data_IF_570151201156
#
_entry.id   IF_570151201156
#
_cell.length_a   1.000
_cell.length_b   1.000
_cell.length_c   1.000
_cell.angle_alpha   90.00
_cell.angle_beta   90.00
_cell.angle_gamma   90.00
#
_symmetry.space_group_name_H-M   'P 1'
#
loop_
_entity.id
_entity.type
_entity.pdbx_description
1 polymer ?
#
# COMPACT_ATOMS: atom_id res chain seq x y z
N UNK A 1 -6.76 -14.67 11.49
CA UNK A 1 -6.92 -14.54 10.09
C UNK A 1 -7.11 -15.01 8.88
N UNK A 2 -7.53 -13.82 8.32
CA UNK A 2 -8.57 -14.03 7.20
C UNK A 2 -8.05 -15.40 6.09
N UNK A 3 -8.97 -15.95 5.48
CA UNK A 3 -9.16 -17.51 5.05
C UNK A 3 -8.24 -17.69 3.66
N UNK A 4 -7.60 -16.57 3.34
CA UNK A 4 -6.98 -16.77 1.88
C UNK A 4 -5.70 -18.11 2.26
N UNK A 5 -5.80 -18.32 1.22
CA UNK A 5 -4.74 -19.78 0.40
C UNK A 5 -3.10 -18.91 0.22
N UNK A 6 -2.24 -19.36 0.33
CA UNK A 6 -0.83 -19.12 0.03
C UNK A 6 -0.80 -19.43 -1.06
N UNK A 7 0.10 -18.82 -2.21
CA UNK A 7 0.43 -19.36 -3.77
C UNK A 7 1.72 -18.87 -4.24
N UNK A 8 2.85 -19.53 -4.77
CA UNK A 8 4.16 -18.98 -4.72
C UNK A 8 3.93 -18.37 -6.12
N UNK A 9 4.91 -17.45 -6.36
CA UNK A 9 4.93 -16.77 -7.56
C UNK A 9 6.54 -16.60 -7.66
N UNK A 10 6.81 -16.78 -8.84
CA UNK A 10 8.30 -16.71 -9.53
C UNK A 10 8.81 -15.08 -10.18
N UNK A 11 9.86 -14.73 -9.07
CA UNK A 11 10.27 -13.68 -9.45
C UNK A 11 11.79 -13.52 -9.89
N UNK A 12 11.83 -12.79 -11.06
CA UNK A 12 13.11 -12.58 -11.92
C UNK A 12 14.29 -12.00 -11.44
N UNK A 13 14.35 -11.81 -10.25
CA UNK A 13 15.32 -10.36 -9.57
C UNK A 13 15.88 -11.41 -8.71
N UNK A 14 16.96 -10.97 -8.31
CA UNK A 14 18.13 -11.14 -7.48
C UNK A 14 17.60 -10.60 -5.99
N UNK A 15 16.73 -9.89 -5.91
CA UNK A 15 16.91 -8.82 -4.54
C UNK A 15 15.80 -9.54 -3.50
N UNK A 16 16.10 -10.18 -2.45
CA UNK A 16 15.59 -10.25 -0.94
C UNK A 16 14.73 -11.00 -0.76
N UNK A 17 15.15 -11.93 0.14
CA UNK A 17 14.65 -13.00 1.04
C UNK A 17 12.80 -12.92 1.74
N UNK A 18 12.08 -11.61 1.12
CA UNK A 18 10.79 -11.82 1.86
C UNK A 18 9.96 -12.58 0.59
N UNK A 19 9.75 -13.75 1.22
CA UNK A 19 9.24 -14.59 0.36
C UNK A 19 8.17 -14.82 -0.62
N UNK A 20 8.52 -15.64 -1.49
CA UNK A 20 8.07 -16.14 -3.04
C UNK A 20 6.84 -16.35 -3.08
N UNK A 21 6.01 -15.88 -2.22
CA UNK A 21 4.23 -16.43 -2.13
C UNK A 21 3.59 -15.04 -1.96
N UNK A 22 2.16 -14.78 -2.40
CA UNK A 22 1.36 -14.11 -2.28
C UNK A 22 0.19 -15.07 -1.02
N UNK A 23 -1.09 -14.35 -1.12
CA UNK A 23 -2.17 -14.42 -0.49
C UNK A 23 -3.45 -14.39 -1.15
N UNK A 24 -3.70 -15.83 -1.83
CA UNK A 24 -5.36 -15.33 -2.42
C UNK A 24 -6.16 -15.54 -2.10
N UNK A 25 -7.58 -14.80 -2.10
CA UNK A 25 -9.01 -14.88 -1.78
C UNK A 25 -9.84 -15.12 -2.29
N UNK A 26 -10.61 -16.23 -2.38
CA UNK A 26 -11.12 -16.84 -3.61
C UNK A 26 -12.85 -17.21 -2.85
N UNK A 27 -12.53 -17.25 -1.52
CA UNK A 27 -14.42 -18.07 -0.93
C UNK A 27 -15.15 -16.52 -0.23
N UNK A 28 -14.58 -15.53 -0.01
CA UNK A 28 -14.93 -14.59 0.49
C UNK A 28 -14.99 -13.07 -0.51
N UNK A 29 -16.18 -12.13 -0.71
CA UNK A 29 -16.07 -11.16 -1.35
C UNK A 29 -15.40 -10.17 -0.80
N UNK A 30 -15.13 -10.18 0.65
CA UNK A 30 -14.27 -8.99 1.31
C UNK A 30 -13.80 -10.08 2.13
N UNK A 31 -12.55 -9.81 2.20
CA UNK A 31 -11.35 -10.52 3.43
C UNK A 31 -10.75 -9.63 4.29
N UNK A 32 -10.62 -9.26 5.27
CA UNK A 32 -10.14 -8.30 5.73
C UNK A 32 -8.91 -9.06 7.05
N UNK A 33 -7.68 -8.32 7.36
CA UNK A 33 -6.78 -8.69 8.22
C UNK A 33 -7.17 -7.33 9.59
N UNK A 34 -7.68 -7.83 10.81
CA UNK A 34 -7.99 -7.33 11.42
C UNK A 34 -6.39 -7.17 12.48
N UNK A 35 -5.95 -5.45 13.08
CA UNK A 35 -4.68 -5.76 13.39
C UNK A 35 -4.75 -4.91 14.92
N UNK A 36 -3.99 -5.18 15.71
CA UNK A 36 -3.89 -4.12 17.04
C UNK A 36 -2.90 -3.30 16.72
N UNK A 37 -3.29 -1.48 17.13
CA UNK A 37 -2.94 -0.56 16.90
C UNK A 37 -2.85 -0.05 17.92
N UNK A 38 -1.97 1.28 18.34
CA UNK A 38 -2.25 2.69 19.08
C UNK A 38 -3.06 2.86 18.59
N UNK A 39 -4.22 3.57 19.69
CA UNK A 39 -5.30 4.44 19.44
C UNK A 39 -5.04 6.00 19.79
N UNK A 40 -5.05 6.86 19.06
CA UNK A 40 -4.70 7.97 19.09
C UNK A 40 -3.16 8.50 18.39
N UNK A 41 -2.92 7.56 17.46
CA UNK A 41 -1.80 7.51 16.56
C UNK A 41 -2.04 7.67 15.39
N UNK A 42 -0.96 8.02 14.46
CA UNK A 42 -1.36 7.36 13.03
C UNK A 42 -1.01 6.56 12.78
N UNK A 43 -1.56 5.83 11.58
CA UNK A 43 -0.52 4.63 11.28
C UNK A 43 -0.62 4.82 9.82
N UNK A 44 0.66 4.38 9.47
CA UNK A 44 1.05 4.32 8.15
C UNK A 44 0.67 2.88 7.46
N UNK A 45 0.13 2.26 6.07
CA UNK A 45 -0.44 1.36 5.99
C UNK A 45 0.33 0.97 4.71
N UNK A 46 0.93 0.10 4.09
CA UNK A 46 1.80 -0.40 2.97
C UNK A 46 0.59 -1.90 2.50
N UNK A 47 0.00 -1.73 1.44
CA UNK A 47 -0.58 -2.80 0.35
C UNK A 47 0.27 -2.87 -0.35
N UNK A 48 1.04 -4.37 -0.42
CA UNK A 48 1.82 -4.67 -2.00
C UNK A 48 1.62 -5.80 -2.71
N UNK A 49 2.00 -6.04 -4.00
CA UNK A 49 0.64 -7.01 -5.24
C UNK A 49 1.55 -6.88 -6.36
N UNK A 50 2.39 -8.40 -6.25
CA UNK A 50 2.98 -8.95 -7.42
C UNK A 50 2.18 -10.44 -8.10
N UNK A 51 1.86 -10.30 -9.08
CA UNK A 51 0.75 -11.35 -9.64
C UNK A 51 1.60 -12.07 -10.00
N UNK A 52 2.02 -11.93 -10.69
CA UNK A 52 2.81 -13.48 -11.27
C UNK A 52 2.16 -14.32 -12.00
N UNK A 53 1.52 -14.00 -12.71
CA UNK A 53 0.59 -15.28 -13.38
C UNK A 53 0.74 -16.17 -12.30
N UNK A 54 0.00 -16.46 -10.85
CA UNK A 54 0.45 -17.38 -9.85
C UNK A 54 -0.65 -18.09 -10.27
N UNK A 55 -1.76 -18.33 -10.99
CA UNK A 55 -2.76 -18.97 -11.11
C UNK A 55 -2.93 -19.63 -12.20
N UNK A 56 -2.04 -19.38 -13.10
CA UNK A 56 -1.18 -19.38 -14.71
C UNK A 56 -2.76 -18.95 -15.32
N UNK A 57 -3.58 -18.02 -15.48
CA UNK A 57 -4.70 -17.62 -16.10
C UNK A 57 -4.12 -16.03 -17.16
N UNK A 58 -3.10 -15.65 -17.12
CA UNK A 58 -2.52 -14.53 -16.89
C UNK A 58 -3.70 -13.74 -17.84
N UNK A 59 -4.35 -13.39 -16.12
CA UNK A 59 -5.84 -12.65 -16.08
C UNK A 59 -5.37 -11.72 -15.03
N UNK A 60 -4.36 -10.98 -14.66
CA UNK A 60 -4.40 -10.37 -13.75
C UNK A 60 -5.71 -9.25 -12.86
N UNK A 61 -6.34 -9.44 -11.58
CA UNK A 61 -7.33 -8.81 -10.73
C UNK A 61 -7.51 -7.48 -10.74
N UNK A 62 -8.74 -7.01 -10.69
CA UNK A 62 -8.93 -5.95 -10.24
C UNK A 62 -9.87 -5.95 -9.18
N UNK A 63 -9.76 -4.85 -8.03
CA UNK A 63 -9.99 -5.43 -6.51
C UNK A 63 -10.22 -3.98 -5.62
N UNK A 64 -10.98 -3.86 -5.00
CA UNK A 64 -11.04 -2.77 -3.76
C UNK A 64 -10.00 -2.64 -2.29
N UNK A 65 -9.06 -2.17 -1.59
CA UNK A 65 -9.08 -2.04 -0.68
C UNK A 65 -9.78 -1.00 0.29
N UNK A 66 -9.73 -1.46 1.40
CA UNK A 66 -10.79 -0.47 2.05
C UNK A 66 -9.60 -0.61 3.34
N UNK A 67 -9.81 0.39 4.45
CA UNK A 67 -9.28 0.49 5.95
C UNK A 67 -10.39 0.93 6.71
N UNK A 68 -10.87 0.53 7.44
CA UNK A 68 -12.26 0.74 8.83
C UNK A 68 -13.18 0.70 7.85
N UNK A 69 -13.66 -0.05 6.87
CA UNK A 69 -15.12 0.13 5.95
C UNK A 69 -15.01 1.23 5.04
N UNK A 70 -13.98 2.41 4.81
CA UNK A 70 -13.82 3.20 4.06
C UNK A 70 -12.48 3.14 3.12
N UNK A 71 -13.17 3.47 1.36
CA UNK A 71 -12.44 3.15 0.62
C UNK A 71 -10.99 3.53 0.96
N UNK A 72 -10.16 3.12 0.39
CA UNK A 72 -9.05 3.77 -0.06
C UNK A 72 -8.48 3.48 -1.39
N UNK A 73 -8.73 2.56 -2.12
CA UNK A 73 -8.10 2.43 -3.57
C UNK A 73 -8.56 1.27 -4.26
N UNK A 74 -8.54 1.51 -5.77
CA UNK A 74 -9.00 0.04 -6.39
C UNK A 74 -6.91 -0.43 -6.88
N UNK A 75 -7.13 -1.61 -6.57
CA UNK A 75 -5.71 -2.36 -6.83
C UNK A 75 -6.08 -3.07 -8.27
N UNK A 76 -5.43 -2.37 -9.34
CA UNK A 76 -5.51 -2.75 -10.80
C UNK A 76 -4.33 -3.43 -11.61
N UNK A 77 -4.20 -4.58 -11.39
CA UNK A 77 -2.68 -5.73 -11.83
C UNK A 77 -2.99 -5.71 -13.79
N UNK A 78 -4.01 -5.21 -14.61
CA UNK A 78 -3.76 -5.54 -15.66
C UNK A 78 -2.92 -5.21 -16.55
N UNK A 79 -2.08 -4.18 -16.27
CA UNK A 79 -1.11 -3.80 -16.93
C UNK A 79 0.09 -4.16 -16.12
N UNK A 80 -0.04 -4.81 -15.16
CA UNK A 80 0.92 -4.85 -13.89
C UNK A 80 1.35 -6.59 -13.66
N UNK A 81 1.38 -7.23 -14.59
CA UNK A 81 1.54 -8.86 -14.19
C UNK A 81 2.64 -9.48 -13.55
N UNK A 82 3.71 -8.45 -14.29
CA UNK A 82 5.14 -8.54 -13.83
C UNK A 82 5.69 -7.98 -13.16
N UNK A 83 4.83 -6.67 -12.80
CA UNK A 83 5.64 -5.53 -11.85
C UNK A 83 5.18 -5.23 -10.42
N UNK A 84 5.73 -5.28 -9.64
CA UNK A 84 5.13 -4.91 -8.36
C UNK A 84 4.55 -3.60 -7.91
N UNK A 85 3.35 -3.47 -7.39
CA UNK A 85 2.59 -2.50 -7.31
C UNK A 85 2.21 -1.90 -5.48
N UNK A 86 2.63 -0.89 -4.95
CA UNK A 86 2.13 -0.57 -3.89
C UNK A 86 1.45 0.50 -3.38
N UNK A 87 0.38 0.33 -2.97
CA UNK A 87 -0.10 1.32 -2.34
C UNK A 87 0.25 1.84 -1.04
N UNK A 88 0.25 3.04 -1.11
CA UNK A 88 0.39 3.31 1.18
C UNK A 88 -0.50 4.40 1.08
N UNK A 89 -1.22 4.35 2.56
CA UNK A 89 -2.04 5.40 3.36
C UNK A 89 -1.81 5.53 4.81
N UNK A 90 -1.64 6.56 5.05
CA UNK A 90 -1.68 7.19 6.46
C UNK A 90 -2.46 8.08 7.19
N UNK A 91 -3.61 7.46 8.33
CA UNK A 91 -4.75 7.72 8.83
C UNK A 91 -4.59 7.82 10.13
N UNK A 92 -5.68 8.73 10.61
CA UNK A 92 -5.73 8.54 12.63
C UNK A 92 -6.35 7.09 12.70
N UNK A 93 -5.69 6.61 13.54
CA UNK A 93 -6.74 5.66 14.49
C UNK A 93 -7.61 5.53 15.58
N UNK A 94 -8.47 5.42 15.68
CA UNK A 94 -9.87 5.89 16.44
C UNK A 94 -10.29 4.79 17.44
N UNK A 95 -9.65 3.76 17.28
CA UNK A 95 -9.87 2.43 17.60
C UNK A 95 -7.88 1.82 18.08
N UNK A 96 -7.89 0.62 19.02
CA UNK A 96 -7.35 0.23 19.60
C UNK A 96 -7.15 -1.18 18.32
N UNK A 97 -8.42 -1.34 17.21
CA UNK A 97 -8.05 -2.54 15.98
C UNK A 97 -8.11 -1.01 14.95
N UNK A 98 -7.52 -2.06 14.39
CA UNK A 98 -7.74 -1.52 12.35
C UNK A 98 -8.07 -2.86 11.81
N UNK A 99 -8.58 -2.57 10.45
CA UNK A 99 -9.24 -3.48 9.80
C UNK A 99 -8.65 -3.64 7.91
N UNK A 100 -7.82 -3.55 7.61
CA UNK A 100 -7.11 -3.78 6.05
C UNK A 100 -7.98 -4.76 4.97
N UNK A 101 -9.05 -4.32 4.22
CA UNK A 101 -9.69 -5.30 3.77
C UNK A 101 -9.49 -5.53 2.25
N UNK A 102 -9.44 -6.72 1.62
CA UNK A 102 -9.56 -6.89 0.52
C UNK A 102 -10.86 -6.72 -0.64
N UNK A 103 -11.54 -6.42 -1.11
CA UNK A 103 -13.08 -6.66 -1.39
C UNK A 103 -13.14 -7.09 -2.97
N UNK A 104 -13.43 -8.13 -3.54
CA UNK A 104 -13.99 -8.58 -4.79
C UNK A 104 -15.16 -7.59 -5.11
N UNK A 105 -14.39 -6.87 -6.76
CA UNK A 105 -15.53 -6.02 -7.24
C UNK A 105 -16.14 -6.60 -8.48
N UNK A 106 -16.02 -8.06 -8.94
CA UNK A 106 -16.27 -8.71 -10.01
C UNK A 106 -15.95 -10.04 -9.62
N UNK A 107 -17.06 -10.75 -10.52
CA UNK A 107 -16.74 -12.63 -10.43
C UNK A 107 -15.47 -12.64 -11.17
N UNK A 108 -15.04 -13.82 -10.55
CA UNK A 108 -13.57 -14.36 -10.98
C UNK A 108 -12.24 -13.57 -10.65
N UNK A 109 -12.42 -12.17 -10.35
CA UNK A 109 -11.21 -11.52 -10.36
C UNK A 109 -10.78 -11.60 -8.85
N UNK A 110 -10.56 -12.59 -8.55
CA UNK A 110 -9.78 -12.49 -7.39
C UNK A 110 -8.55 -11.66 -6.58
N UNK A 111 -9.35 -11.54 -5.41
CA UNK A 111 -8.23 -10.59 -4.44
C UNK A 111 -6.94 -11.28 -4.09
N UNK A 112 -5.97 -10.52 -3.98
CA UNK A 112 -4.53 -11.09 -3.90
C UNK A 112 -3.90 -9.85 -2.98
N UNK A 113 -2.86 -10.55 -1.95
CA UNK A 113 -1.86 -9.40 -1.24
C UNK A 113 -0.71 -10.25 -1.06
N UNK A 114 0.51 -9.64 -1.79
CA UNK A 114 1.79 -9.76 -1.68
C UNK A 114 2.07 -9.84 -0.02
N UNK A 115 2.88 -8.73 0.50
CA UNK A 115 2.79 -8.19 1.80
C UNK A 115 1.32 -7.31 2.00
N UNK A 116 1.64 -6.81 3.48
CA UNK A 116 0.88 -5.74 4.37
C UNK A 116 1.95 -5.42 5.25
N UNK A 117 2.40 -4.20 5.31
CA UNK A 117 3.47 -3.51 6.22
C UNK A 117 2.43 -2.61 7.09
N UNK A 118 2.90 -2.81 8.34
CA UNK A 118 2.32 -1.27 9.18
C UNK A 118 3.36 -0.77 10.10
N UNK A 119 2.81 0.96 9.76
CA UNK A 119 4.00 1.95 10.93
C UNK A 119 3.19 2.76 11.99
N UNK A 120 4.01 2.67 12.92
CA UNK A 120 2.95 3.56 14.11
C UNK A 120 3.62 4.40 13.88
N UNK A 121 2.87 5.70 13.34
CA UNK A 121 3.58 7.56 13.39
C UNK A 121 3.10 8.06 14.75
N UNK A 122 3.69 9.28 15.66
CA UNK A 122 3.38 10.03 16.33
C UNK A 122 1.55 10.62 16.12
N UNK A 123 1.21 11.37 16.98
CA UNK A 123 -0.28 11.56 16.54
C UNK A 123 -0.33 13.18 15.72
N UNK A 124 0.91 13.68 16.14
CA UNK A 124 1.54 15.13 15.63
C UNK A 124 2.10 15.28 13.98
N UNK A 125 2.72 14.31 13.84
CA UNK A 125 3.01 13.81 12.23
C UNK A 125 2.25 13.90 11.44
N UNK A 126 2.26 15.06 10.48
CA UNK A 126 1.19 16.01 9.65
C UNK A 126 0.06 16.61 10.41
N UNK A 127 0.23 16.71 11.43
CA UNK A 127 -0.93 17.72 11.89
C UNK A 127 -1.53 18.83 11.65
N UNK A 128 -1.28 19.15 10.39
CA UNK A 128 -2.05 20.15 9.45
C UNK A 128 -3.20 19.79 8.83
N UNK A 129 -3.28 17.86 8.56
CA UNK A 129 -4.24 17.26 8.05
C UNK A 129 -5.32 16.40 9.52
N UNK A 130 -6.27 16.96 9.45
CA UNK A 130 -7.59 16.45 10.45
C UNK A 130 -7.53 15.18 10.45
N UNK A 131 -7.95 14.95 11.72
CA UNK A 131 -8.30 13.11 12.15
C UNK A 131 -9.51 12.20 10.94
N UNK A 132 -10.01 13.67 10.80
CA UNK A 132 -11.20 12.79 9.75
C UNK A 132 -10.53 12.20 8.11
N UNK A 133 -9.52 12.93 7.70
CA UNK A 133 -9.16 12.58 6.53
C UNK A 133 -8.17 11.75 6.57
N UNK A 134 -7.83 10.89 5.62
CA UNK A 134 -6.56 9.53 5.29
C UNK A 134 -5.80 10.51 4.15
N UNK A 135 -4.33 10.39 4.18
CA UNK A 135 -3.35 10.59 3.20
C UNK A 135 -3.44 9.73 2.54
N UNK A 136 -3.58 9.47 1.08
CA UNK A 136 -3.24 8.61 -0.07
C UNK A 136 -1.80 9.03 -0.41
N UNK A 137 -1.21 8.40 -0.35
CA UNK A 137 0.88 8.12 -1.19
C UNK A 137 -0.06 8.36 -2.40
N UNK A 138 0.74 9.62 -3.31
CA UNK A 138 0.77 9.75 -4.97
C UNK A 138 2.57 9.00 -5.23
N UNK A 139 3.43 9.63 -4.06
CA UNK A 139 4.94 10.00 -4.44
C UNK A 139 5.73 10.34 -3.44
N UNK A 140 7.04 9.30 -2.88
CA UNK A 140 7.92 9.67 -1.91
C UNK A 140 9.32 10.01 -2.74
N UNK A 141 10.14 11.23 -3.11
CA UNK A 141 11.19 11.23 -3.56
C UNK A 141 12.25 11.72 -2.49
N UNK A 142 13.56 11.63 -2.91
CA UNK A 142 14.39 11.82 -2.66
C UNK A 142 14.94 13.00 -3.48
N UNK A 143 15.41 14.16 -2.99
CA UNK A 143 16.40 14.75 -4.01
C UNK A 143 17.55 14.88 -4.08
N UNK A 144 18.11 13.95 -3.29
CA UNK A 144 19.90 14.03 -3.48
C UNK A 144 20.20 12.78 -4.14
N UNK A 145 21.92 12.66 -4.21
CA UNK A 145 22.74 12.07 -5.04
C UNK A 145 22.44 10.34 -5.04
N UNK A 146 21.96 9.87 -3.74
CA UNK A 146 21.35 8.38 -3.57
C UNK A 146 21.01 7.54 -3.96
N UNK A 147 21.63 6.43 -5.21
CA UNK A 147 20.89 6.03 -5.93
C UNK A 147 20.15 4.45 -5.20
N UNK A 148 19.87 5.26 -4.62
CA UNK A 148 19.18 4.00 -3.11
C UNK A 148 18.44 4.79 -3.14
N UNK A 149 16.96 3.83 -2.88
CA UNK A 149 15.77 3.97 -1.96
C UNK A 149 16.25 4.20 -0.55
N UNK A 150 15.54 5.70 0.36
CA UNK A 150 16.35 6.02 1.62
C UNK A 150 14.87 5.26 2.33
N UNK A 151 15.04 4.70 3.41
CA UNK A 151 13.92 3.75 4.31
C UNK A 151 14.33 3.42 5.74
N UNK A 152 13.55 2.74 6.41
CA UNK A 152 14.36 2.51 7.67
C UNK A 152 15.43 1.88 7.62
N UNK A 153 16.57 2.11 8.48
CA UNK A 153 16.54 3.22 9.36
C UNK A 153 16.95 4.62 9.51
N UNK A 154 16.87 4.83 8.32
CA UNK A 154 17.07 6.43 7.81
C UNK A 154 16.47 7.02 8.09
N UNK A 155 14.80 6.62 7.42
CA UNK A 155 13.34 7.43 7.81
C UNK A 155 12.85 6.26 8.88
N UNK A 156 12.58 6.71 10.52
CA UNK A 156 12.09 6.07 11.46
C UNK A 156 10.18 6.05 11.02
N UNK A 157 10.22 6.13 10.09
CA UNK A 157 8.50 5.63 9.86
C UNK A 157 8.80 4.83 8.58
N UNK A 158 9.82 4.55 8.20
CA UNK A 158 10.09 3.48 7.28
C UNK A 158 8.91 4.17 5.99
N UNK A 159 9.11 5.01 5.46
CA UNK A 159 8.82 5.52 4.54
C UNK A 159 9.89 5.30 2.93
N UNK A 160 9.29 4.98 2.08
CA UNK A 160 9.84 4.58 0.82
C UNK A 160 10.40 5.84 -0.05
N UNK A 161 11.24 6.82 0.51
CA UNK A 161 11.83 7.39 -0.72
C UNK A 161 12.45 7.20 -1.51
N UNK A 162 11.96 7.43 -3.03
CA UNK A 162 12.90 6.91 -4.24
C UNK A 162 13.40 8.21 -4.62
N UNK A 163 14.98 7.67 -5.38
CA UNK A 163 15.97 8.91 -6.40
C UNK A 163 14.82 9.51 -7.21
N UNK A 164 14.94 10.84 -7.31
CA UNK A 164 14.05 11.70 -8.08
C UNK A 164 14.24 11.41 -9.75
N UNK A 165 15.56 10.68 -10.33
CA UNK A 165 15.80 10.41 -11.49
C UNK A 165 15.00 9.49 -11.59
N UNK A 166 14.44 8.20 -11.10
CA UNK A 166 13.11 7.68 -11.59
C UNK A 166 12.24 7.97 -12.06
N UNK A 167 12.03 9.17 -12.31
CA UNK A 167 10.99 9.98 -12.57
C UNK A 167 11.44 10.54 -14.32
N UNK A 168 10.59 9.43 -15.00
CA UNK A 168 10.95 9.54 -16.84
C UNK A 168 11.08 11.10 -16.65
N UNK A 169 12.00 11.80 -16.78
CA UNK A 169 12.38 13.37 -17.29
C UNK A 169 10.79 13.67 -17.50
N UNK A 170 10.73 14.63 -16.44
CA UNK A 170 10.14 16.25 -16.49
C UNK A 170 10.92 17.15 -15.58
N UNK A 171 11.89 17.58 -16.59
CA UNK A 171 12.31 19.20 -16.41
C UNK A 171 11.34 19.89 -15.75
N UNK A 172 10.80 19.87 -14.13
CA UNK A 172 9.90 20.81 -13.80
C UNK A 172 11.35 21.71 -12.80
N UNK A 173 11.43 23.11 -13.80
CA UNK A 173 12.78 24.00 -12.72
C UNK A 173 11.92 24.02 -11.53
N UNK A 174 12.87 23.83 -10.49
CA UNK A 174 12.60 24.11 -9.19
C UNK A 174 11.77 25.23 -8.88
N UNK A 175 10.57 24.72 -7.66
CA UNK A 175 9.88 25.04 -7.10
C UNK A 175 10.54 24.11 -5.61
N UNK A 176 10.38 24.24 -4.54
CA UNK A 176 10.61 23.35 -3.74
C UNK A 176 9.05 22.37 -3.86
N UNK A 177 9.45 21.26 -4.28
CA UNK A 177 7.69 20.31 -4.72
C UNK A 177 7.05 19.82 -3.47
N UNK A 178 5.85 20.36 -3.36
CA UNK A 178 4.83 19.71 -2.14
C UNK A 178 5.40 18.47 -1.94
N UNK A 179 5.02 17.45 -0.55
CA UNK A 179 4.57 16.82 -0.74
C UNK A 179 3.19 16.43 -1.52
N UNK A 180 3.26 15.63 -2.15
CA UNK A 180 1.69 15.22 -3.03
C UNK A 180 1.51 14.14 -2.23
N UNK A 181 0.17 14.39 -1.33
CA UNK A 181 -0.67 13.78 -1.11
C UNK A 181 -1.86 13.87 -1.41
N UNK A 182 -2.53 12.78 -1.88
CA UNK A 182 -4.31 13.02 -2.12
C UNK A 182 -4.97 13.17 -0.34
N UNK A 183 -5.54 13.97 -0.41
CA UNK A 183 -6.39 13.94 0.79
C UNK A 183 -8.02 13.75 0.48
N UNK A 184 -8.48 12.38 1.49
CA UNK A 184 -9.29 11.84 1.19
C UNK A 184 -10.22 11.94 2.81
N UNK A 185 -11.50 12.70 2.54
CA UNK A 185 -12.16 12.87 4.16
C UNK A 185 -12.81 11.41 4.36
N UNK A 186 -12.30 10.81 5.58
CA UNK A 186 -12.66 9.66 5.79
C UNK A 186 -14.28 10.11 6.12
N UNK A 187 -15.70 8.94 6.12
CA UNK A 187 -16.66 9.46 6.72
C UNK A 187 -17.32 8.46 7.35
N UNK A 188 -17.03 8.06 8.95
CA UNK A 188 -17.33 7.56 9.73
C UNK A 188 -18.75 7.08 9.39
N UNK A 189 -19.14 5.76 9.45
CA UNK A 189 -20.36 5.52 9.01
C UNK A 189 -21.04 4.30 10.46
#
# INVERSE_FOLDING_TARGET
MPNGEPQLVEFSSSESLLTRSLRAFSTLNKNCYTINVDKGDRLLVRASFFYGNYDGKNSPPTFDLYFDNNFWTTVNMSLNSDTYVGYESIYFTNSNLTNICLVQTHPNQIPFITALELRSLDANVYSHVDSNYALFLEQWYSQGTTNQIVRYPDDAYDRLWYPAYMLESIDIKMKPLPLMLAVQKIIHQ
#
